data_IF_931514245281
#
_entry.id   IF_931514245281
#
_cell.length_a   1.000
_cell.length_b   1.000
_cell.length_c   1.000
_cell.angle_alpha   90.00
_cell.angle_beta   90.00
_cell.angle_gamma   90.00
#
_symmetry.space_group_name_H-M   'P 1'
#
loop_
_entity.id
_entity.type
_entity.pdbx_description
1 polymer ?
#
# COMPACT_ATOMS: atom_id res chain seq x y z
N UNK A 1 12.07 25.34 51.43
CA UNK A 1 13.37 26.30 50.63
C UNK A 1 12.04 27.52 50.74
N UNK A 2 12.53 28.37 51.53
CA UNK A 2 11.46 29.47 51.53
C UNK A 2 11.40 30.60 50.25
N UNK A 3 10.31 30.20 49.00
CA UNK A 3 10.82 31.44 48.03
C UNK A 3 10.21 32.49 48.65
N UNK A 4 11.11 33.41 49.16
CA UNK A 4 10.93 34.81 49.48
C UNK A 4 10.50 35.81 48.04
N UNK A 5 9.48 36.09 48.12
CA UNK A 5 8.95 37.56 47.28
C UNK A 5 9.44 38.60 47.48
N UNK A 6 10.50 38.71 46.45
CA UNK A 6 10.45 40.23 46.19
C UNK A 6 9.70 40.82 45.76
N UNK A 7 8.78 42.15 46.76
CA UNK A 7 8.03 42.83 46.27
C UNK A 7 8.90 44.16 45.48
N UNK A 8 9.16 43.95 44.26
CA UNK A 8 9.90 45.10 43.06
C UNK A 8 8.72 44.91 42.25
N UNK A 9 8.01 46.10 42.17
CA UNK A 9 7.47 46.06 41.06
C UNK A 9 8.43 45.72 39.62
N UNK A 10 8.00 44.63 38.60
CA UNK A 10 8.53 44.78 37.68
C UNK A 10 7.70 44.69 36.45
N UNK A 11 7.86 45.92 35.89
CA UNK A 11 6.46 46.06 34.88
C UNK A 11 6.89 45.00 33.48
N UNK A 12 5.02 44.41 33.94
CA UNK A 12 5.29 43.36 32.96
C UNK A 12 5.61 43.32 31.72
N UNK A 13 6.28 42.37 30.97
CA UNK A 13 6.62 42.80 29.61
C UNK A 13 5.56 43.10 28.44
N UNK A 14 5.45 43.85 27.61
CA UNK A 14 4.27 44.14 26.94
C UNK A 14 4.13 42.61 25.56
N UNK A 15 3.13 42.49 24.47
CA UNK A 15 3.52 41.28 23.60
C UNK A 15 3.72 42.55 22.45
N UNK A 16 5.10 41.33 22.04
CA UNK A 16 5.44 42.40 20.80
C UNK A 16 4.71 41.16 19.36
N UNK A 17 4.51 41.79 18.37
CA UNK A 17 3.76 40.93 17.20
C UNK A 17 4.73 40.54 15.91
N UNK A 18 4.49 39.33 15.73
CA UNK A 18 5.78 39.22 14.42
C UNK A 18 4.53 39.22 13.22
N UNK A 19 4.47 40.67 12.37
CA UNK A 19 3.21 40.50 11.59
C UNK A 19 3.18 39.63 10.17
N UNK A 20 4.65 38.93 10.22
CA UNK A 20 5.04 37.55 9.02
C UNK A 20 3.95 36.89 9.59
N UNK A 21 4.06 36.33 10.86
CA UNK A 21 3.10 34.99 11.19
C UNK A 21 1.90 35.75 11.52
N UNK A 22 1.23 36.59 11.36
CA UNK A 22 -0.04 37.01 11.52
C UNK A 22 -1.19 36.58 10.75
N UNK A 23 -2.04 35.83 10.63
CA UNK A 23 -3.27 35.71 10.03
C UNK A 23 -4.50 36.01 10.21
N UNK A 24 -4.52 37.33 11.16
CA UNK A 24 -5.64 38.65 10.80
C UNK A 24 -6.99 37.33 11.48
N UNK A 25 -6.54 36.63 12.60
CA UNK A 25 -7.50 35.78 12.98
C UNK A 25 -8.60 36.39 13.92
N UNK A 26 -7.83 37.43 14.45
CA UNK A 26 -8.73 37.92 15.34
C UNK A 26 -8.91 37.67 17.12
N UNK A 27 -8.41 36.37 17.37
CA UNK A 27 -8.46 35.56 18.70
C UNK A 27 -7.78 36.58 19.76
N UNK A 28 -7.18 37.22 19.65
CA UNK A 28 -6.15 37.69 20.24
C UNK A 28 -7.07 39.29 21.11
N UNK A 29 -7.59 40.03 19.80
CA UNK A 29 -9.01 40.55 19.75
C UNK A 29 -9.81 40.54 21.10
N UNK A 30 -10.23 39.44 20.96
CA UNK A 30 -11.12 39.03 21.93
C UNK A 30 -10.85 38.65 23.35
N UNK A 31 -9.56 38.18 23.45
CA UNK A 31 -8.85 38.20 24.50
C UNK A 31 -8.21 39.02 25.12
N UNK A 32 -8.54 40.13 24.89
CA UNK A 32 -7.66 41.23 25.12
C UNK A 32 -8.40 42.30 26.33
N UNK A 33 -8.32 42.11 27.62
CA UNK A 33 -9.33 42.45 28.21
C UNK A 33 -9.52 44.63 28.85
N UNK A 34 -8.29 44.36 27.83
CA UNK A 34 -7.80 46.02 27.79
C UNK A 34 -8.41 46.84 26.45
N UNK A 35 -8.88 45.72 25.59
CA UNK A 35 -9.40 46.26 24.47
C UNK A 35 -8.34 46.76 23.36
N UNK A 36 -6.75 46.99 23.35
CA UNK A 36 -5.62 47.42 23.29
C UNK A 36 -5.36 46.87 21.44
N UNK A 37 -6.31 45.58 21.35
CA UNK A 37 -5.90 45.34 20.13
C UNK A 37 -6.52 45.54 19.18
N UNK A 38 -6.39 45.62 17.52
CA UNK A 38 -7.32 45.81 16.45
C UNK A 38 -7.25 45.50 15.41
N UNK A 39 -7.62 45.30 13.96
CA UNK A 39 -7.39 45.05 13.18
C UNK A 39 -6.48 46.13 12.59
N UNK A 40 -5.33 45.83 11.67
CA UNK A 40 -4.74 47.12 11.06
C UNK A 40 -5.73 47.18 9.92
N UNK A 41 -5.60 48.36 9.13
CA UNK A 41 -5.84 49.18 8.26
C UNK A 41 -4.79 49.15 7.00
N UNK A 42 -4.30 48.14 6.78
CA UNK A 42 -2.97 47.79 5.67
C UNK A 42 -2.90 46.38 5.65
N UNK A 43 -2.82 45.68 4.47
CA UNK A 43 -2.73 44.50 3.86
C UNK A 43 -1.43 44.43 4.04
N UNK A 44 -0.54 42.82 4.89
CA UNK A 44 0.67 42.61 5.16
C UNK A 44 1.42 42.51 3.51
N UNK A 45 2.18 43.02 2.78
CA UNK A 45 2.35 42.65 1.75
C UNK A 45 3.12 41.43 1.28
N UNK A 46 3.80 40.66 2.34
CA UNK A 46 4.42 38.94 2.02
C UNK A 46 3.51 38.48 2.31
N UNK A 47 2.52 38.23 3.10
CA UNK A 47 1.69 37.52 3.46
C UNK A 47 0.03 37.03 2.40
N UNK A 48 -0.14 38.61 2.55
CA UNK A 48 -1.94 39.19 1.89
C UNK A 48 -2.93 39.19 2.69
N UNK A 49 -1.96 39.11 4.30
CA UNK A 49 -3.48 39.12 4.92
C UNK A 49 -3.15 40.44 5.70
N UNK A 50 -4.27 40.96 6.58
CA UNK A 50 -4.68 41.64 7.53
C UNK A 50 -3.98 41.37 8.52
N UNK A 51 -3.09 42.07 9.03
CA UNK A 51 -2.30 41.71 10.73
C UNK A 51 -3.39 42.43 11.34
N UNK A 52 -2.70 41.85 12.80
CA UNK A 52 -3.43 42.94 14.04
C UNK A 52 -2.59 44.02 14.36
N UNK A 53 -2.49 45.49 14.83
CA UNK A 53 -2.05 46.27 15.44
C UNK A 53 -2.37 46.48 17.31
N UNK A 54 -1.05 46.67 17.69
CA UNK A 54 -1.44 46.89 19.63
C UNK A 54 -1.08 47.96 19.61
N UNK A 55 -1.99 48.46 20.73
CA UNK A 55 -1.79 50.18 21.30
C UNK A 55 -0.52 49.14 22.70
N UNK A 56 0.36 49.50 22.85
CA UNK A 56 1.37 49.58 24.10
C UNK A 56 1.00 50.22 25.15
N UNK A 57 0.16 51.73 24.85
CA UNK A 57 0.13 51.84 25.72
C UNK A 57 -0.93 51.93 27.02
N UNK A 58 -1.88 51.84 26.04
CA UNK A 58 -2.93 50.48 26.67
C UNK A 58 -2.91 49.66 27.55
N UNK A 59 -1.91 48.98 27.04
CA UNK A 59 -1.40 47.67 27.08
C UNK A 59 -0.94 46.94 28.78
N UNK A 60 -1.51 46.63 29.44
CA UNK A 60 -0.85 45.88 30.91
C UNK A 60 0.18 44.95 31.27
N UNK A 61 0.61 44.71 30.23
CA UNK A 61 1.48 42.87 29.95
C UNK A 61 0.41 41.86 30.43
N UNK A 62 -0.78 41.86 30.59
CA UNK A 62 -1.27 40.64 30.71
C UNK A 62 -0.83 39.40 30.28
N UNK A 63 -0.20 38.81 29.00
CA UNK A 63 0.03 38.00 28.39
C UNK A 63 -1.44 37.14 27.69
N UNK A 64 -2.82 37.64 27.75
CA UNK A 64 -3.39 36.68 27.57
C UNK A 64 -3.84 36.56 25.83
N UNK A 65 -3.55 37.43 25.06
CA UNK A 65 -3.41 37.61 23.47
C UNK A 65 -2.93 36.85 23.13
N UNK A 66 -1.55 36.43 23.66
CA UNK A 66 -0.17 35.30 23.19
C UNK A 66 -0.96 34.20 23.59
N UNK A 67 -1.34 33.89 24.34
CA UNK A 67 -2.21 32.57 24.91
C UNK A 67 -3.20 32.26 23.93
N UNK A 68 -3.76 33.13 23.51
CA UNK A 68 -5.20 33.08 22.81
C UNK A 68 -4.31 32.82 21.19
N UNK A 69 -2.88 33.43 20.58
CA UNK A 69 -2.50 33.36 19.07
C UNK A 69 -2.74 31.74 18.91
N UNK A 70 -3.05 31.20 18.03
CA UNK A 70 -2.86 30.02 17.62
C UNK A 70 -1.42 29.92 16.72
N UNK A 71 -0.58 31.10 15.95
CA UNK A 71 0.48 30.87 15.82
C UNK A 71 1.95 31.04 17.17
N UNK A 72 2.59 30.10 16.68
CA UNK A 72 3.38 29.94 17.99
C UNK A 72 4.48 30.97 18.09
N UNK A 73 4.86 31.88 16.87
CA UNK A 73 5.44 33.30 16.44
C UNK A 73 4.98 34.26 15.75
N UNK A 74 3.94 34.27 16.88
CA UNK A 74 3.12 35.80 15.66
C UNK A 74 2.68 36.50 16.86
N UNK A 75 2.98 36.49 18.13
CA UNK A 75 2.84 37.34 19.43
C UNK A 75 3.91 36.16 20.19
N UNK A 76 4.86 36.93 20.94
CA UNK A 76 5.61 36.98 22.04
C UNK A 76 5.86 38.00 23.12
N UNK A 77 6.76 37.20 24.10
CA UNK A 77 6.76 38.22 25.58
C UNK A 77 8.14 38.74 25.17
N UNK A 78 7.81 40.52 24.98
CA UNK A 78 8.51 41.60 24.96
C UNK A 78 9.42 41.72 24.02
N UNK A 79 9.73 40.33 22.66
CA UNK A 79 10.50 40.68 22.32
C UNK A 79 10.45 39.67 20.72
N UNK A 80 10.85 40.27 20.04
CA UNK A 80 10.89 38.83 18.69
C UNK A 80 10.73 37.25 18.98
N UNK A 81 10.46 36.31 18.74
CA UNK A 81 10.47 35.12 19.09
C UNK A 81 12.05 34.43 18.62
N UNK A 82 12.66 34.99 17.91
CA UNK A 82 14.20 34.87 17.49
C UNK A 82 15.13 35.61 18.46
N UNK A 83 14.37 36.36 18.83
CA UNK A 83 15.42 36.90 19.81
C UNK A 83 15.33 36.44 21.52
N UNK A 84 14.01 35.67 21.71
CA UNK A 84 13.95 34.87 22.90
C UNK A 84 14.82 33.69 22.82
N UNK A 85 15.16 33.17 21.72
CA UNK A 85 15.86 31.82 21.72
C UNK A 85 17.24 31.89 21.36
N UNK A 86 18.23 31.81 22.60
CA UNK A 86 19.86 31.52 22.20
C UNK A 86 19.93 30.54 21.69
N UNK A 87 20.26 30.26 20.35
CA UNK A 87 20.60 29.25 19.66
C UNK A 87 21.92 28.82 19.93
N UNK A 88 22.95 30.05 20.17
CA UNK A 88 24.16 29.32 20.48
C UNK A 88 23.90 28.66 22.31
N UNK A 89 23.28 29.04 23.49
CA UNK A 89 22.69 28.66 24.36
C UNK A 89 21.84 27.18 24.31
N UNK A 90 21.62 26.60 23.48
CA UNK A 90 20.69 25.34 23.28
C UNK A 90 21.96 24.22 23.26
N UNK A 91 21.91 23.34 23.51
CA UNK A 91 22.39 21.85 24.53
C UNK A 91 22.83 21.57 22.86
N UNK A 92 23.87 21.36 22.26
CA UNK A 92 24.12 20.06 21.10
C UNK A 92 23.28 18.93 21.33
N UNK A 93 22.50 19.01 20.35
CA UNK A 93 21.84 17.24 20.29
C UNK A 93 22.73 16.23 20.37
N UNK A 94 22.18 15.65 21.70
CA UNK A 94 22.86 14.46 21.98
C UNK A 94 23.01 13.69 20.97
N UNK A 95 24.52 13.33 21.07
CA UNK A 95 24.34 11.61 19.65
C UNK A 95 23.63 10.85 20.33
N UNK A 96 22.45 10.77 19.01
CA UNK A 96 21.34 9.47 18.95
C UNK A 96 21.75 7.96 19.04
N UNK A 97 21.49 7.56 19.69
CA UNK A 97 21.71 5.69 19.31
C UNK A 97 21.49 5.48 18.33
N UNK A 98 21.76 4.69 17.19
CA UNK A 98 21.84 4.51 16.14
C UNK A 98 20.96 3.53 16.32
N UNK A 99 19.60 2.67 15.68
CA UNK A 99 18.75 2.03 15.90
C UNK A 99 19.22 0.32 15.25
N UNK A 100 19.77 -0.68 15.56
CA UNK A 100 19.97 -1.70 15.45
C UNK A 100 18.99 -2.72 15.36
N UNK A 101 18.76 -2.83 13.83
CA UNK A 101 17.64 -4.15 13.18
C UNK A 101 17.69 -5.48 14.38
N UNK A 102 16.69 -5.61 14.88
CA UNK A 102 16.59 -7.18 15.42
C UNK A 102 15.69 -8.19 13.73
N UNK A 103 16.55 -9.06 13.86
CA UNK A 103 16.16 -9.77 12.88
C UNK A 103 14.87 -10.64 13.37
N UNK A 104 14.36 -11.03 12.10
CA UNK A 104 13.31 -11.60 12.43
C UNK A 104 13.12 -13.39 12.57
N UNK A 105 12.57 -14.20 13.02
CA UNK A 105 13.51 -15.29 13.70
C UNK A 105 11.98 -16.15 13.64
N UNK A 106 12.88 -17.55 12.52
CA UNK A 106 12.17 -18.31 12.02
C UNK A 106 11.45 -19.71 12.93
N UNK A 107 10.60 -19.81 13.83
CA UNK A 107 9.97 -20.95 14.57
C UNK A 107 9.43 -21.86 14.48
N UNK A 108 9.64 -23.12 15.01
CA UNK A 108 8.91 -24.53 14.26
C UNK A 108 7.77 -24.31 14.65
N UNK A 109 6.76 -24.64 13.49
CA UNK A 109 5.68 -25.09 13.65
C UNK A 109 4.98 -26.64 13.90
N UNK A 110 4.95 -26.97 15.18
CA UNK A 110 5.02 -28.54 15.63
C UNK A 110 3.31 -29.26 14.88
N UNK A 111 2.03 -28.53 14.84
CA UNK A 111 1.21 -29.17 14.01
C UNK A 111 0.92 -28.61 13.08
N UNK A 112 0.79 -29.32 12.05
CA UNK A 112 0.81 -28.97 10.40
C UNK A 112 -0.42 -29.82 9.96
N UNK A 113 -1.30 -30.45 10.18
CA UNK A 113 -2.57 -31.29 9.70
C UNK A 113 -2.94 -30.35 8.74
N UNK A 114 -3.26 -30.93 7.71
CA UNK A 114 -3.64 -30.17 6.35
C UNK A 114 -5.39 -29.75 6.94
N UNK A 115 -5.44 -28.54 6.31
CA UNK A 115 -6.62 -28.08 6.29
C UNK A 115 -7.42 -27.99 4.76
N UNK A 116 -9.15 -28.20 5.12
CA UNK A 116 -10.19 -27.96 4.03
C UNK A 116 -10.41 -26.45 4.64
N UNK A 117 -9.89 -25.23 3.96
CA UNK A 117 -10.09 -23.68 4.15
C UNK A 117 -10.52 -23.00 2.91
N UNK A 118 -11.72 -21.83 3.33
CA UNK A 118 -11.38 -21.29 2.50
C UNK A 118 -9.80 -20.57 1.77
N UNK A 119 -10.46 -19.92 0.53
CA UNK A 119 -8.99 -18.64 0.29
C UNK A 119 -8.59 -17.80 1.30
N UNK A 120 -9.86 -16.94 1.53
CA UNK A 120 -9.66 -15.41 2.43
C UNK A 120 -9.16 -16.31 3.58
N UNK A 121 -10.05 -17.49 4.74
CA UNK A 121 -9.23 -17.87 5.67
C UNK A 121 -7.59 -18.33 5.09
N UNK A 122 -7.74 -19.57 4.31
CA UNK A 122 -5.96 -19.45 3.99
C UNK A 122 -4.75 -18.03 3.86
N UNK A 123 -5.34 -16.89 3.24
CA UNK A 123 -4.89 -16.05 3.38
C UNK A 123 -4.79 -15.24 4.86
N UNK A 124 -5.72 -15.08 5.37
CA UNK A 124 -5.83 -14.82 7.02
C UNK A 124 -4.64 -15.88 7.58
N UNK A 125 -4.60 -17.15 7.84
CA UNK A 125 -3.79 -17.90 8.29
C UNK A 125 -2.21 -17.70 7.63
N UNK A 126 -1.96 -17.43 6.48
CA UNK A 126 -0.70 -17.21 5.96
C UNK A 126 0.02 -15.62 6.93
N UNK A 127 -1.29 -14.93 6.90
CA UNK A 127 -0.61 -13.63 7.17
C UNK A 127 -0.04 -14.41 9.05
N UNK A 128 -0.71 -14.37 9.63
CA UNK A 128 -0.65 -14.90 11.00
C UNK A 128 0.69 -15.61 11.40
N UNK A 129 0.98 -16.92 10.27
CA UNK A 129 2.16 -17.58 10.08
C UNK A 129 3.56 -16.79 9.84
N UNK A 130 3.22 -15.60 9.02
CA UNK A 130 4.40 -14.67 8.54
C UNK A 130 4.34 -13.66 9.83
N UNK A 131 3.82 -13.59 10.59
CA UNK A 131 3.86 -12.57 11.72
C UNK A 131 3.43 -11.56 12.22
N UNK A 132 2.42 -11.75 10.77
CA UNK A 132 0.97 -10.34 11.19
C UNK A 132 0.70 -10.11 12.75
N UNK A 133 0.33 -9.12 12.72
CA UNK A 133 -0.35 -8.80 14.21
C UNK A 133 -1.20 -7.67 14.58
N UNK A 134 -1.46 -6.92 13.39
CA UNK A 134 -2.51 -5.91 13.13
C UNK A 134 -2.50 -6.29 12.09
N UNK A 135 -4.35 -5.94 11.85
CA UNK A 135 -5.34 -5.63 10.48
C UNK A 135 -6.11 -4.53 10.91
N UNK A 136 -5.97 -3.95 9.87
CA UNK A 136 -7.19 -2.84 9.84
C UNK A 136 -7.85 -3.03 8.03
N UNK A 137 -9.47 -2.49 8.60
CA UNK A 137 -10.10 -3.17 7.39
C UNK A 137 -11.26 -2.21 7.75
N UNK A 138 -12.19 -1.94 6.76
CA UNK A 138 -13.37 -1.68 6.01
C UNK A 138 -14.42 -3.15 5.85
N UNK A 139 -15.32 -3.90 6.50
CA UNK A 139 -16.20 -4.68 5.52
C UNK A 139 -16.58 -4.45 4.20
N UNK A 140 -15.93 -5.14 3.52
CA UNK A 140 -16.60 -5.25 1.85
C UNK A 140 -16.67 -7.20 1.28
N UNK A 141 -18.12 -7.46 0.45
CA UNK A 141 -17.95 -8.39 0.30
C UNK A 141 -17.05 -8.42 -1.27
N UNK A 142 -16.42 -9.67 -1.39
CA UNK A 142 -16.20 -10.65 -1.11
C UNK A 142 -14.61 -11.30 -0.11
N UNK A 143 -14.66 -9.59 0.85
CA UNK A 143 -13.10 -10.08 1.46
C UNK A 143 -13.83 -10.32 2.93
N UNK A 144 -14.94 -10.11 3.62
CA UNK A 144 -15.23 -10.26 4.75
C UNK A 144 -14.68 -11.33 5.62
N UNK A 145 -14.55 -12.47 5.06
CA UNK A 145 -14.51 -13.73 5.59
C UNK A 145 -12.93 -13.90 5.87
N UNK A 146 -12.12 -13.53 5.54
CA UNK A 146 -10.69 -13.14 5.67
C UNK A 146 -10.61 -12.08 7.05
N UNK A 147 -11.01 -11.20 7.12
CA UNK A 147 -11.12 -10.04 8.08
C UNK A 147 -11.99 -10.31 9.41
N UNK A 148 -13.05 -11.32 9.04
CA UNK A 148 -13.97 -12.12 10.80
C UNK A 148 -13.16 -12.85 10.77
N UNK A 149 -11.89 -13.85 10.11
CA UNK A 149 -11.14 -14.72 10.73
C UNK A 149 -9.75 -13.99 11.41
N UNK A 150 -9.65 -12.44 11.13
CA UNK A 150 -8.47 -11.79 11.82
C UNK A 150 -8.88 -10.78 12.93
N UNK A 151 -10.37 -11.03 13.19
CA UNK A 151 -11.12 -10.43 13.90
C UNK A 151 -10.94 -11.13 15.57
N UNK A 152 -11.17 -12.90 14.69
CA UNK A 152 -11.59 -13.68 15.51
C UNK A 152 -10.04 -14.07 16.33
N UNK A 153 -9.26 -14.02 15.51
CA UNK A 153 -7.91 -14.60 16.14
C UNK A 153 -7.07 -13.69 16.77
N UNK A 154 -6.68 -12.78 16.09
CA UNK A 154 -5.72 -11.48 16.43
C UNK A 154 -6.11 -11.14 18.24
N UNK A 155 -6.91 -10.62 18.56
CA UNK A 155 -7.39 -10.65 19.97
C UNK A 155 -6.25 -11.54 20.99
N UNK A 156 -6.41 -12.97 20.71
CA UNK A 156 -6.15 -13.93 21.61
C UNK A 156 -4.80 -14.19 21.27
N UNK A 157 -4.08 -13.71 19.99
CA UNK A 157 -2.69 -13.57 19.87
C UNK A 157 -2.17 -12.40 20.12
N UNK A 158 -2.42 -11.38 21.12
CA UNK A 158 -1.62 -10.24 21.15
C UNK A 158 -1.57 -8.97 20.20
N UNK A 159 -2.73 -9.21 19.13
CA UNK A 159 -2.48 -8.55 17.84
C UNK A 159 -3.72 -7.68 17.99
N UNK A 160 -3.62 -6.69 17.09
CA UNK A 160 -4.85 -5.83 16.94
C UNK A 160 -5.96 -5.46 15.75
N UNK A 161 -7.08 -5.55 15.98
CA UNK A 161 -7.55 -5.59 14.84
C UNK A 161 -8.86 -4.05 15.14
N UNK A 162 -8.67 -3.48 13.93
CA UNK A 162 -9.30 -2.63 13.85
C UNK A 162 -10.66 -2.28 13.05
N UNK A 163 -11.94 -2.49 12.94
CA UNK A 163 -12.79 -1.80 11.90
C UNK A 163 -12.89 -0.66 11.79
N UNK A 164 -12.12 -0.14 10.73
CA UNK A 164 -11.98 1.45 10.11
C UNK A 164 -13.32 1.68 9.73
N UNK A 165 -13.55 3.56 9.82
CA UNK A 165 -14.88 3.71 9.37
C UNK A 165 -14.99 4.14 7.67
N UNK A 166 -14.23 4.03 7.02
CA UNK A 166 -14.21 3.68 5.72
C UNK A 166 -12.46 2.34 5.10
N UNK A 167 -12.32 2.55 3.73
CA UNK A 167 -10.92 2.14 3.51
C UNK A 167 -9.92 3.40 3.19
N UNK A 168 -10.37 4.16 3.17
CA UNK A 168 -9.40 5.84 3.57
C UNK A 168 -8.74 5.52 4.68
N UNK A 169 -9.79 5.26 5.69
CA UNK A 169 -8.96 5.16 7.42
C UNK A 169 -8.13 4.26 7.76
N UNK A 170 -8.29 2.78 6.63
CA UNK A 170 -7.98 1.72 6.84
C UNK A 170 -6.77 1.70 6.90
N UNK A 171 -6.17 1.93 5.56
CA UNK A 171 -4.91 2.18 4.47
C UNK A 171 -3.72 3.41 5.45
N UNK A 172 -4.37 4.75 5.92
CA UNK A 172 -3.91 5.18 7.03
C UNK A 172 -3.30 4.70 8.09
N UNK A 173 -4.35 3.56 8.86
CA UNK A 173 -3.65 3.07 9.81
C UNK A 173 -2.53 1.91 9.74
N UNK A 174 -2.43 1.50 8.22
CA UNK A 174 -1.76 0.73 8.04
C UNK A 174 -0.45 1.40 7.53
N UNK A 175 -0.47 2.57 6.99
CA UNK A 175 0.75 3.78 7.00
C UNK A 175 1.59 4.16 8.42
N UNK A 176 0.92 4.41 9.28
CA UNK A 176 1.73 4.33 10.88
C UNK A 176 1.82 2.98 11.56
N UNK A 177 1.18 1.93 11.11
CA UNK A 177 1.68 0.41 11.11
C UNK A 177 3.01 -0.20 10.90
N UNK A 178 2.62 0.49 9.23
CA UNK A 178 4.11 -0.21 8.28
C UNK A 178 5.33 1.19 8.83
N UNK A 179 4.78 1.91 9.10
CA UNK A 179 6.13 2.85 9.68
C UNK A 179 6.75 2.58 10.63
N UNK A 180 5.81 2.01 11.83
CA UNK A 180 6.24 1.61 12.84
C UNK A 180 7.60 0.36 12.84
N UNK A 181 7.77 -0.12 11.22
CA UNK A 181 7.87 -1.25 11.36
C UNK A 181 7.28 -2.51 11.63
N UNK A 182 5.68 -2.45 12.08
CA UNK A 182 4.94 -3.40 12.32
C UNK A 182 4.19 -4.36 11.40
N UNK A 183 4.04 -5.58 10.97
CA UNK A 183 3.35 -6.34 9.99
C UNK A 183 2.44 -6.51 10.04
N UNK A 184 1.51 -5.75 9.71
CA UNK A 184 0.00 -5.25 9.20
C UNK A 184 -0.78 -5.51 7.57
N UNK A 185 -1.76 -5.66 7.41
CA UNK A 185 -1.99 -5.77 6.61
C UNK A 185 -4.02 -5.59 6.68
N UNK A 186 -4.64 -5.22 5.21
CA UNK A 186 -5.88 -5.01 4.71
C UNK A 186 -6.16 -6.78 3.94
N UNK A 187 -7.81 -6.55 3.82
CA UNK A 187 -8.87 -7.12 2.83
C UNK A 187 -9.51 -5.76 2.77
N UNK A 188 -9.52 -6.19 1.38
CA UNK A 188 -10.63 -5.00 0.34
C UNK A 188 -11.00 -6.03 -0.54
N UNK A 189 -11.73 -5.16 -1.54
CA UNK A 189 -12.59 -5.30 -2.61
C UNK A 189 -12.70 -4.39 -3.43
N UNK A 190 -12.85 -4.76 -4.51
CA UNK A 190 -12.62 -3.38 -6.04
C UNK A 190 -12.93 -2.50 -5.47
N UNK A 191 -14.08 -1.79 -5.20
CA UNK A 191 -14.13 -0.29 -4.54
C UNK A 191 -13.65 0.30 -3.60
N UNK A 192 -12.85 -0.69 -2.56
CA UNK A 192 -12.84 -0.06 -1.43
C UNK A 192 -10.71 0.08 -1.88
N UNK A 193 -10.31 -0.83 -2.76
CA UNK A 193 -9.28 -0.62 -3.85
C UNK A 193 -8.93 0.65 -4.12
N UNK A 194 -10.15 0.80 -4.83
CA UNK A 194 -9.95 2.34 -5.51
C UNK A 194 -9.57 3.18 -4.18
N UNK A 195 -10.06 3.43 -3.17
CA UNK A 195 -10.17 4.26 -2.47
C UNK A 195 -8.81 4.48 -1.41
N UNK A 196 -8.52 2.78 -1.18
CA UNK A 196 -6.81 3.23 -0.81
C UNK A 196 -5.60 3.55 -1.50
N UNK A 197 -5.63 3.79 -2.89
CA UNK A 197 -4.77 4.66 -3.83
C UNK A 197 -3.88 5.42 -3.38
N UNK A 198 -4.62 6.83 -2.96
CA UNK A 198 -3.56 7.90 -2.51
C UNK A 198 -2.89 7.48 -1.07
N UNK A 199 -3.41 6.60 -0.29
CA UNK A 199 -2.14 5.92 0.68
C UNK A 199 -1.23 4.82 0.11
N UNK A 200 -1.89 4.24 -0.80
CA UNK A 200 -0.52 3.57 -1.42
C UNK A 200 0.35 4.34 -1.89
N UNK A 201 0.40 5.52 -2.50
CA UNK A 201 1.31 6.12 -3.16
C UNK A 201 2.18 7.12 -1.96
N UNK A 202 1.16 6.79 -1.14
CA UNK A 202 2.25 7.76 0.43
C UNK A 202 2.84 6.61 0.51
N UNK A 203 2.72 5.11 0.95
CA UNK A 203 3.46 4.58 1.44
C UNK A 203 4.57 3.87 0.35
N UNK A 204 4.44 3.95 -0.69
CA UNK A 204 5.28 3.70 -1.70
C UNK A 204 6.44 5.28 -1.40
N UNK A 205 5.91 6.36 -1.66
CA UNK A 205 6.85 7.49 -1.55
C UNK A 205 8.07 7.21 -0.20
N UNK A 206 7.06 7.26 0.76
CA UNK A 206 7.47 6.85 2.16
C UNK A 206 8.96 5.44 2.52
N UNK A 207 8.36 4.59 1.30
CA UNK A 207 9.03 3.61 1.29
C UNK A 207 8.49 2.28 2.72
N UNK A 208 7.06 2.61 2.77
CA UNK A 208 6.29 1.61 3.74
C UNK A 208 5.92 0.23 3.80
N UNK A 209 6.38 -0.77 4.26
CA UNK A 209 5.89 -1.85 3.91
C UNK A 209 4.14 -2.44 4.38
N UNK A 210 3.84 -2.67 3.68
CA UNK A 210 2.35 -3.63 3.94
C UNK A 210 1.89 -4.38 2.88
N UNK A 211 0.79 -4.91 3.54
CA UNK A 211 -0.06 -6.13 2.45
C UNK A 211 -1.20 -5.67 2.26
N UNK A 212 -1.71 -6.04 1.56
CA UNK A 212 -2.93 -5.63 0.81
C UNK A 212 -3.52 -6.40 -0.14
N UNK A 213 -4.80 -7.00 0.72
CA UNK A 213 -5.38 -8.86 -0.65
C UNK A 213 -6.42 -7.71 -1.19
N UNK A 214 -6.38 -8.03 -2.28
CA UNK A 214 -7.88 -7.32 -3.25
C UNK A 214 -8.85 -8.71 -3.72
N UNK A 215 -9.54 -8.71 -2.93
CA UNK A 215 -10.57 -10.39 -3.63
C UNK A 215 -11.47 -8.96 -4.67
N UNK A 216 -11.17 -9.17 -6.05
CA UNK A 216 -11.77 -8.66 -7.21
C UNK A 216 -13.54 -9.54 -7.19
N UNK A 217 -14.00 -8.17 -7.62
CA UNK A 217 -15.37 -8.42 -8.05
C UNK A 217 -15.50 -7.92 -9.07
N UNK A 218 -16.49 -8.26 -9.49
CA UNK A 218 -17.91 -7.24 -11.03
C UNK A 218 -18.01 -5.53 -10.63
N UNK A 219 -17.61 -4.76 -11.52
CA UNK A 219 -17.53 -3.60 -12.05
C UNK A 219 -18.10 -3.17 -13.29
N UNK A 220 -18.37 -1.83 -13.63
CA UNK A 220 -17.47 -0.62 -12.95
C UNK A 220 -18.68 -0.49 -11.60
N UNK A 221 -18.09 0.82 -11.00
CA UNK A 221 -19.49 1.27 -9.88
C UNK A 221 -19.39 0.36 -8.78
N UNK A 222 -20.52 0.14 -8.40
CA UNK A 222 -20.96 -0.47 -7.29
C UNK A 222 -21.03 -2.20 -7.92
N UNK A 223 -20.90 -2.42 -8.85
CA UNK A 223 -21.19 -4.00 -10.22
C UNK A 223 -22.07 -4.66 -8.89
N UNK A 224 -21.31 -6.36 -8.92
CA UNK A 224 -22.01 -7.27 -7.78
C UNK A 224 -20.96 -7.57 -7.17
N UNK A 225 -20.95 -9.04 -6.57
CA UNK A 225 -20.24 -9.89 -5.68
C UNK A 225 -19.40 -11.20 -6.97
N UNK A 226 -19.44 -11.04 -7.73
CA UNK A 226 -19.00 -12.10 -8.69
C UNK A 226 -17.77 -11.61 -8.86
N UNK A 227 -16.84 -13.23 -8.92
CA UNK A 227 -15.32 -13.10 -9.74
C UNK A 227 -15.37 -12.18 -10.93
N UNK A 228 -14.30 -11.11 -11.03
CA UNK A 228 -14.22 -10.54 -12.01
C UNK A 228 -12.18 -10.10 -11.87
N UNK A 229 -11.67 -9.57 -13.20
CA UNK A 229 -10.09 -9.65 -12.94
C UNK A 229 -10.01 -8.21 -13.63
N UNK A 230 -10.71 -6.88 -13.11
CA UNK A 230 -10.68 -5.70 -13.81
C UNK A 230 -10.14 -4.55 -13.04
N UNK A 231 -9.40 -5.00 -11.61
CA UNK A 231 -8.44 -4.48 -10.94
C UNK A 231 -7.00 -4.56 -11.08
N UNK A 232 -6.72 -5.85 -12.36
CA UNK A 232 -5.10 -5.77 -12.88
C UNK A 232 -4.93 -3.97 -13.39
N UNK A 233 -5.21 -3.96 -14.08
CA UNK A 233 -4.53 -2.66 -14.75
C UNK A 233 -4.63 -1.39 -13.67
N UNK A 234 -5.29 -1.47 -12.32
CA UNK A 234 -5.23 -0.78 -11.20
C UNK A 234 -4.24 -0.77 -10.25
N UNK A 235 -3.64 -2.33 -10.26
CA UNK A 235 -3.30 -2.71 -9.19
C UNK A 235 -1.78 -2.92 -10.14
N UNK A 236 -1.30 -2.70 -11.20
CA UNK A 236 -0.44 -2.84 -11.90
C UNK A 236 0.54 -1.32 -12.39
N UNK A 237 -0.63 -0.73 -12.67
CA UNK A 237 -0.44 0.73 -13.26
C UNK A 237 -0.94 1.88 -12.53
N UNK A 238 -2.21 1.93 -11.56
CA UNK A 238 -2.59 2.74 -11.01
C UNK A 238 -3.02 3.15 -9.56
N UNK A 239 -1.74 3.17 -9.04
CA UNK A 239 -1.72 3.16 -7.59
C UNK A 239 -1.43 4.41 -7.43
N UNK A 240 -2.46 5.46 -7.49
CA UNK A 240 -2.22 6.38 -7.03
C UNK A 240 -1.53 7.81 -8.13
N UNK A 241 -1.41 8.55 -7.17
CA UNK A 241 -0.10 9.97 -8.51
C UNK A 241 1.18 9.42 -8.12
N UNK A 242 1.87 9.61 -8.65
CA UNK A 242 3.34 9.83 -9.15
C UNK A 242 4.08 8.54 -9.77
N UNK A 243 5.05 8.36 -9.54
CA UNK A 243 5.83 6.96 -10.05
C UNK A 243 6.00 5.72 -8.95
N UNK A 244 4.53 5.39 -9.29
CA UNK A 244 4.45 4.51 -8.33
C UNK A 244 4.45 2.91 -9.04
N UNK A 245 5.24 2.06 -8.27
CA UNK A 245 5.13 0.56 -8.39
C UNK A 245 5.03 -0.02 -7.23
N UNK A 246 4.42 -1.36 -7.38
CA UNK A 246 4.29 -2.87 -6.32
C UNK A 246 4.11 -4.21 -6.98
N UNK A 247 4.53 -4.68 -6.42
CA UNK A 247 4.84 -6.19 -6.28
C UNK A 247 3.34 -6.44 -6.69
N UNK A 248 2.54 -7.29 -7.20
CA UNK A 248 1.51 -7.28 -7.61
C UNK A 248 1.70 -9.12 -7.92
N UNK A 249 1.06 -9.94 -7.08
CA UNK A 249 0.71 -11.18 -7.05
C UNK A 249 -0.31 -11.36 -7.54
N UNK A 250 -1.01 -12.74 -7.83
CA UNK A 250 -2.12 -13.24 -8.39
C UNK A 250 -2.24 -14.96 -8.14
N UNK A 251 -2.63 -15.15 -6.77
CA UNK A 251 -3.31 -16.75 -6.67
C UNK A 251 -4.13 -17.44 -7.33
N UNK A 252 -4.54 -18.73 -7.47
CA UNK A 252 -5.05 -19.69 -8.16
C UNK A 252 -5.80 -20.77 -7.54
N UNK A 253 -5.23 -21.01 -6.00
CA UNK A 253 -5.62 -21.71 -5.44
C UNK A 253 -5.84 -21.14 -3.58
N UNK A 254 -6.21 -22.02 -3.03
CA UNK A 254 -6.65 -21.53 -1.54
C UNK A 254 -4.98 -21.42 -1.03
N UNK A 255 -4.51 -23.15 -1.27
CA UNK A 255 -2.98 -23.08 -0.85
C UNK A 255 -2.03 -21.60 -1.11
N UNK A 256 -2.13 -21.43 -2.67
CA UNK A 256 -1.45 -20.04 -2.85
C UNK A 256 -2.06 -18.61 -2.23
N UNK A 257 -3.04 -18.37 -1.96
CA UNK A 257 -3.68 -17.98 -1.06
C UNK A 257 -3.06 -17.74 0.57
N UNK A 258 -2.19 -18.71 0.76
CA UNK A 258 -1.65 -18.60 1.82
C UNK A 258 0.18 -18.66 2.00
N UNK A 259 0.27 -19.24 0.92
CA UNK A 259 1.56 -19.27 0.66
C UNK A 259 2.12 -17.73 -0.31
N UNK A 260 1.36 -17.20 -1.21
CA UNK A 260 1.47 -16.10 -1.55
C UNK A 260 1.36 -14.64 -0.82
N UNK A 261 0.17 -14.69 0.91
CA UNK A 261 0.49 -14.36 1.57
C UNK A 261 1.76 -13.74 2.32
N UNK A 262 2.23 -14.63 2.54
CA UNK A 262 3.37 -15.17 3.58
C UNK A 262 4.61 -14.71 2.57
N UNK A 263 4.61 -14.64 1.15
CA UNK A 263 5.72 -14.02 0.55
C UNK A 263 5.31 -12.50 0.55
N UNK A 264 4.07 -12.24 0.72
CA UNK A 264 3.80 -10.50 0.22
C UNK A 264 4.41 -10.21 1.48
N UNK A 265 4.47 -10.41 2.52
CA UNK A 265 5.33 -9.77 3.84
C UNK A 265 7.02 -9.59 3.78
N UNK A 266 7.30 -11.21 2.97
CA UNK A 266 8.84 -11.04 3.20
C UNK A 266 9.13 -9.70 1.87
N UNK A 267 8.44 -9.90 0.79
CA UNK A 267 8.79 -9.05 0.12
C UNK A 267 8.49 -7.64 0.04
N UNK A 268 7.44 -7.20 1.11
CA UNK A 268 7.09 -6.15 1.85
C UNK A 268 8.65 -5.71 2.23
N UNK A 269 8.69 -6.38 3.36
CA UNK A 269 9.38 -5.73 4.30
C UNK A 269 10.88 -5.77 3.52
N UNK A 270 11.46 -6.81 2.58
CA UNK A 270 12.68 -6.96 1.76
C UNK A 270 12.99 -5.37 1.40
N UNK A 271 11.88 -4.92 0.36
CA UNK A 271 11.98 -4.28 -0.68
C UNK A 271 11.49 -2.52 0.23
N UNK A 272 10.92 -2.62 1.05
CA UNK A 272 10.25 -1.75 1.90
C UNK A 272 9.00 -0.97 1.52
N UNK A 273 8.17 -1.60 0.87
CA UNK A 273 7.03 -1.24 -0.19
C UNK A 273 5.64 -2.03 -0.34
N UNK A 274 4.85 -1.41 -0.56
CA UNK A 274 3.66 -2.32 -0.29
C UNK A 274 3.70 -3.51 -1.01
N UNK A 275 3.04 -4.22 -0.96
CA UNK A 275 2.47 -5.79 -2.29
C UNK A 275 1.31 -6.07 -1.86
N UNK A 276 0.36 -6.28 -3.46
CA UNK A 276 -0.26 -6.75 -3.56
C UNK A 276 -1.01 -7.85 -4.05
N UNK A 277 -1.89 -8.54 -3.20
CA UNK A 277 -1.76 -9.88 -3.04
C UNK A 277 -3.26 -10.21 -4.12
N UNK A 278 -3.82 -9.84 -5.20
CA UNK A 278 -4.79 -10.12 -5.95
C UNK A 278 -5.07 -11.95 -6.35
N UNK A 279 -6.60 -12.05 -6.28
CA UNK A 279 -7.77 -12.70 -5.86
C UNK A 279 -8.81 -12.45 -6.00
N UNK A 280 -9.70 -13.43 -6.79
CA UNK A 280 -10.86 -13.16 -7.21
C UNK A 280 -12.26 -13.48 -6.58
N UNK A 281 -13.17 -13.37 -6.42
CA UNK A 281 -14.45 -13.48 -5.64
C UNK A 281 -15.03 -15.23 -5.49
N UNK A 282 -14.31 -15.50 -6.38
CA UNK A 282 -14.80 -17.23 -6.77
C UNK A 282 -13.45 -17.81 -5.76
N UNK A 283 -12.56 -17.41 -5.99
CA UNK A 283 -11.44 -17.99 -4.68
C UNK A 283 -11.10 -17.53 -3.82
N UNK A 284 -11.58 -16.41 -3.10
CA UNK A 284 -11.64 -16.12 -2.55
C UNK A 284 -12.81 -17.49 -1.33
N UNK A 285 -13.59 -17.36 -1.64
CA UNK A 285 -14.52 -18.00 -1.07
C UNK A 285 -14.36 -19.35 -1.68
N UNK A 286 -13.86 -20.12 -2.41
CA UNK A 286 -13.67 -21.29 -2.53
C UNK A 286 -12.92 -22.06 -1.85
N UNK A 287 -13.48 -23.23 -1.39
CA UNK A 287 -12.86 -24.64 -0.36
C UNK A 287 -11.52 -25.34 -1.38
N UNK A 288 -10.15 -25.33 -0.43
CA UNK A 288 -9.82 -26.30 -0.80
C UNK A 288 -8.76 -26.99 0.13
N UNK A 289 -7.48 -27.75 -0.14
CA UNK A 289 -6.69 -28.06 0.93
C UNK A 289 -5.63 -27.43 1.06
N UNK A 290 -5.18 -27.27 2.05
CA UNK A 290 -4.05 -26.38 2.55
C UNK A 290 -3.47 -26.77 2.84
N UNK A 291 -2.00 -26.97 2.99
CA UNK A 291 -0.87 -27.58 3.72
C UNK A 291 -0.31 -26.48 4.62
N UNK A 292 -0.14 -27.03 5.75
CA UNK A 292 1.15 -25.67 6.35
C UNK A 292 1.86 -25.67 6.54
N UNK A 293 3.06 -24.67 6.46
CA UNK A 293 4.60 -24.28 6.20
C UNK A 293 4.98 -25.28 7.65
N UNK A 294 6.31 -25.85 7.63
CA UNK A 294 7.52 -26.04 8.53
C UNK A 294 7.49 -25.00 10.31
N UNK A 295 7.07 -23.67 9.61
CA UNK A 295 7.52 -22.47 10.48
C UNK A 295 6.51 -21.49 10.48
N UNK A 296 6.71 -21.00 11.57
CA UNK A 296 5.86 -19.28 11.29
C UNK A 296 6.99 -18.31 12.22
N UNK A 297 6.74 -16.62 11.32
CA UNK A 297 7.72 -15.90 11.53
C UNK A 297 7.13 -14.91 13.43
N UNK A 298 8.30 -14.93 13.79
CA UNK A 298 8.40 -14.05 15.16
C UNK A 298 9.18 -12.96 14.37
N UNK A 299 8.27 -11.71 14.07
CA UNK A 299 9.08 -10.34 13.24
C UNK A 299 9.54 -9.53 14.34
N UNK A 300 10.71 -9.56 13.71
CA UNK A 300 12.04 -8.30 14.56
C UNK A 300 11.01 -7.30 14.53
N UNK A 301 12.29 -6.68 14.63
CA UNK A 301 12.13 -4.65 14.41
C UNK A 301 13.14 -4.38 13.55
N UNK A 302 12.81 -3.48 12.27
CA UNK A 302 13.77 -3.03 11.80
C UNK A 302 14.47 -1.85 11.76
N UNK A 303 15.87 -1.71 12.12
CA UNK A 303 16.27 -0.35 12.30
C UNK A 303 15.58 1.10 11.95
N UNK A 304 15.32 1.51 10.59
CA UNK A 304 14.40 2.26 9.89
C UNK A 304 13.10 2.18 10.79
N UNK A 305 12.50 1.59 11.43
CA UNK A 305 10.90 1.94 12.02
C UNK A 305 10.96 3.22 12.74
N UNK A 306 9.74 3.96 12.95
CA UNK A 306 9.36 5.19 13.60
C UNK A 306 8.94 4.14 14.71
N UNK A 307 9.51 3.86 15.95
CA UNK A 307 9.20 2.90 17.06
C UNK A 307 9.30 4.13 18.35
N UNK A 308 8.30 3.71 19.53
CA UNK A 308 8.39 4.72 20.69
C UNK A 308 9.61 4.20 21.53
N UNK A 309 10.58 3.75 21.07
CA UNK A 309 11.89 3.18 22.26
C UNK A 309 12.53 4.47 21.74
N UNK A 310 13.78 4.83 22.69
CA UNK A 310 14.87 5.17 22.97
C UNK A 310 15.81 5.68 21.54
N UNK A 311 15.96 4.14 20.85
CA UNK A 311 16.81 3.96 20.12
C UNK A 311 16.30 4.53 18.33
N UNK A 312 14.93 4.33 18.38
CA UNK A 312 13.93 4.29 17.30
C UNK A 312 13.62 5.62 17.09
N UNK A 313 13.33 6.54 18.26
CA UNK A 313 12.88 7.67 18.38
C UNK A 313 13.30 8.76 17.15
N UNK A 314 14.70 8.60 17.20
CA UNK A 314 15.53 9.82 15.80
C UNK A 314 14.78 9.16 14.43
N UNK A 315 14.18 8.66 14.20
CA UNK A 315 14.00 7.68 12.43
C UNK A 315 12.91 8.75 12.23
N UNK A 316 12.99 9.37 11.19
CA UNK A 316 11.95 10.01 10.36
C UNK A 316 11.51 9.17 9.28
N UNK A 317 10.52 9.18 8.82
CA UNK A 317 9.81 8.32 7.32
C UNK A 317 8.70 9.64 7.22
N UNK A 318 8.92 10.03 5.72
CA UNK A 318 7.90 10.95 4.78
C UNK A 318 7.97 10.86 3.78
N UNK A 319 7.39 11.21 3.04
CA UNK A 319 6.98 11.55 1.16
C UNK A 319 6.76 12.60 0.68
N UNK A 320 7.42 13.92 1.69
CA UNK A 320 7.25 14.47 0.94
C UNK A 320 8.90 15.48 1.07
N UNK A 321 8.90 16.07 -0.05
CA UNK A 321 10.52 16.62 -0.33
C UNK A 321 9.85 18.11 -1.38
N UNK A 322 10.24 19.18 -0.89
CA UNK A 322 9.56 20.49 -1.02
C UNK A 322 10.50 20.78 -2.16
N UNK A 323 11.65 20.45 -2.31
CA UNK A 323 12.79 21.17 -3.17
C UNK A 323 12.60 20.05 -4.34
N UNK A 324 12.81 20.90 -5.31
CA UNK A 324 12.63 19.52 -6.93
C UNK A 324 13.98 18.99 -7.08
N UNK A 325 15.11 19.19 -6.84
CA UNK A 325 16.23 18.51 -6.66
C UNK A 325 16.50 16.93 -6.12
N UNK A 326 15.29 17.29 -4.09
CA UNK A 326 15.37 16.38 -3.16
C UNK A 326 14.50 15.64 -3.75
N UNK A 327 12.86 15.80 -4.77
CA UNK A 327 12.39 14.89 -5.14
C UNK A 327 12.58 14.01 -6.03
N UNK A 328 13.85 14.80 -6.72
CA UNK A 328 13.98 13.71 -8.08
C UNK A 328 15.38 12.85 -7.77
N UNK A 329 16.07 13.17 -6.73
CA UNK A 329 16.70 11.83 -5.98
C UNK A 329 16.11 10.85 -5.51
N UNK A 330 15.22 11.35 -4.99
CA UNK A 330 14.31 10.52 -4.15
C UNK A 330 13.65 9.52 -5.28
N UNK A 331 13.21 10.10 -6.44
CA UNK A 331 12.63 9.36 -7.37
C UNK A 331 13.78 8.17 -8.22
N UNK A 332 14.59 8.86 -8.16
CA UNK A 332 15.69 8.37 -8.92
C UNK A 332 16.50 6.71 -7.98
N UNK A 333 15.99 7.23 -6.79
CA UNK A 333 16.40 5.74 -5.69
C UNK A 333 15.37 4.47 -5.68
N UNK A 334 14.19 4.91 -5.96
CA UNK A 334 12.55 4.80 -6.35
C UNK A 334 12.98 3.90 -7.57
N UNK A 335 12.98 4.59 -8.34
CA UNK A 335 13.67 3.65 -9.99
C UNK A 335 14.62 2.25 -9.87
N UNK A 336 15.70 2.69 -9.13
CA UNK A 336 16.65 1.74 -9.09
C UNK A 336 15.99 0.71 -7.80
N UNK A 337 15.58 0.79 -6.92
CA UNK A 337 14.93 0.04 -6.31
C UNK A 337 14.07 -1.12 -7.06
N UNK A 338 12.88 -0.39 -8.39
CA UNK A 338 11.85 -1.19 -8.77
C UNK A 338 12.56 -1.95 -10.00
N UNK A 339 13.71 -1.78 -10.41
CA UNK A 339 14.66 -2.70 -11.17
C UNK A 339 15.33 -3.36 -10.74
N UNK A 340 15.59 -3.58 -9.30
CA UNK A 340 15.89 -4.81 -8.66
C UNK A 340 14.89 -5.72 -8.55
N UNK A 341 13.62 -4.83 -8.10
CA UNK A 341 12.21 -6.03 -8.30
C UNK A 341 11.98 -6.81 -9.28
N UNK A 342 11.98 -5.88 -10.92
CA UNK A 342 11.70 -6.41 -11.65
C UNK A 342 12.33 -7.77 -12.38
N UNK A 343 14.06 -7.16 -11.65
CA UNK A 343 14.74 -8.15 -12.55
C UNK A 343 14.96 -9.98 -11.37
N UNK A 344 14.24 -9.85 -10.05
CA UNK A 344 14.65 -10.30 -9.02
C UNK A 344 13.03 -11.09 -8.61
N UNK A 345 11.55 -10.56 -9.29
CA UNK A 345 10.88 -11.08 -8.57
C UNK A 345 9.61 -11.11 -9.48
N UNK A 346 10.33 -12.05 -10.65
CA UNK A 346 9.36 -12.86 -11.80
C UNK A 346 9.18 -14.33 -11.51
N UNK A 347 8.30 -14.46 -11.37
CA UNK A 347 7.17 -15.42 -11.09
C UNK A 347 6.30 -16.04 -11.96
N UNK A 348 6.12 -17.62 -12.57
CA UNK A 348 4.95 -17.82 -13.24
C UNK A 348 4.90 -19.31 -13.09
N UNK A 349 3.72 -19.98 -13.36
CA UNK A 349 4.28 -21.46 -13.61
C UNK A 349 3.78 -21.52 -14.86
N UNK A 350 4.45 -22.90 -15.72
CA UNK A 350 4.56 -22.87 -17.06
C UNK A 350 3.88 -24.69 -17.33
N UNK A 351 2.99 -24.33 -17.69
CA UNK A 351 2.14 -26.01 -17.55
C UNK A 351 2.36 -26.03 -19.12
N UNK A 352 2.58 -27.31 -19.01
CA UNK A 352 2.84 -28.05 -20.85
C UNK A 352 3.06 -27.41 -21.90
N UNK A 353 3.92 -26.36 -21.55
CA UNK A 353 4.60 -25.55 -22.36
C UNK A 353 5.89 -26.39 -23.21
N UNK A 354 6.29 -26.87 -23.21
CA UNK A 354 7.88 -27.09 -23.90
C UNK A 354 7.55 -27.16 -25.27
N UNK A 355 6.02 -28.19 -26.01
CA UNK A 355 6.14 -28.04 -27.34
C UNK A 355 4.83 -27.32 -27.36
N UNK A 356 4.69 -26.08 -26.69
CA UNK A 356 3.03 -25.85 -26.68
C UNK A 356 3.43 -24.70 -28.12
N UNK A 357 2.67 -25.40 -29.31
CA UNK A 357 2.37 -23.88 -30.02
C UNK A 357 0.95 -22.71 -30.04
N UNK A 358 -0.04 -23.41 -29.64
CA UNK A 358 -1.06 -22.85 -28.41
C UNK A 358 -0.94 -22.27 -27.77
N UNK A 359 -0.66 -21.08 -26.99
CA UNK A 359 -0.17 -20.76 -25.56
C UNK A 359 -1.49 -19.93 -24.95
N UNK A 360 -1.97 -20.82 -23.76
CA UNK A 360 -3.16 -19.98 -22.99
C UNK A 360 -2.62 -19.08 -22.37
N UNK A 361 -2.68 -18.26 -22.01
CA UNK A 361 -2.27 -16.89 -20.38
C UNK A 361 -3.39 -16.38 -19.93
N UNK A 362 -3.20 -17.24 -18.59
CA UNK A 362 -4.21 -17.05 -17.61
C UNK A 362 -3.78 -16.45 -16.20
N UNK A 363 -4.48 -15.92 -14.94
CA UNK A 363 -4.06 -16.02 -14.09
C UNK A 363 -5.70 -15.77 -13.26
N UNK A 364 -5.14 -15.94 -11.88
CA UNK A 364 -6.51 -16.25 -10.63
C UNK A 364 -7.27 -17.63 -11.21
N UNK A 365 -8.88 -17.16 -10.94
CA UNK A 365 -9.52 -18.69 -11.41
C UNK A 365 -9.82 -18.98 -12.89
N UNK A 366 -9.78 -18.10 -14.33
CA UNK A 366 -9.64 -18.28 -15.38
C UNK A 366 -8.28 -19.42 -15.46
N UNK A 367 -6.85 -19.07 -14.45
CA UNK A 367 -5.93 -19.96 -15.34
C UNK A 367 -6.46 -21.50 -14.50
N UNK A 368 -7.12 -21.99 -13.71
CA UNK A 368 -7.65 -23.12 -13.06
C UNK A 368 -8.65 -23.64 -14.32
N UNK A 369 -9.47 -22.62 -15.37
CA UNK A 369 -10.24 -23.39 -16.39
C UNK A 369 -9.07 -23.47 -17.27
N UNK A 370 -8.45 -22.42 -17.55
CA UNK A 370 -7.45 -23.03 -18.60
C UNK A 370 -6.55 -24.45 -18.89
N UNK A 371 -5.84 -24.17 -17.53
CA UNK A 371 -5.56 -25.59 -16.81
C UNK A 371 -6.15 -26.83 -17.64
N UNK A 372 -7.28 -27.36 -17.61
CA UNK A 372 -8.13 -28.01 -17.48
C UNK A 372 -8.76 -28.02 -18.79
N UNK A 373 -8.82 -26.92 -19.72
CA UNK A 373 -8.68 -26.73 -21.37
C UNK A 373 -7.29 -27.00 -21.84
N UNK A 374 -6.15 -26.97 -21.30
CA UNK A 374 -5.26 -27.90 -21.76
C UNK A 374 -5.29 -29.37 -21.92
N UNK A 375 -5.24 -30.03 -21.09
CA UNK A 375 -5.70 -30.95 -20.47
C UNK A 375 -6.58 -31.39 -21.90
N UNK A 376 -7.98 -31.10 -22.38
CA UNK A 376 -8.73 -31.35 -23.07
C UNK A 376 -8.17 -30.99 -24.69
N UNK A 377 -7.50 -30.06 -24.81
CA UNK A 377 -6.98 -29.78 -26.41
C UNK A 377 -5.94 -30.63 -26.50
N UNK A 378 -4.82 -30.98 -25.44
CA UNK A 378 -4.12 -32.22 -26.03
C UNK A 378 -5.00 -33.74 -26.47
N UNK A 379 -5.81 -33.92 -25.65
CA UNK A 379 -6.33 -34.93 -25.93
C UNK A 379 -6.45 -35.45 -27.81
N UNK A 380 -7.54 -33.86 -28.15
CA UNK A 380 -7.72 -33.77 -29.24
C UNK A 380 -6.35 -33.45 -30.48
N UNK A 381 -5.36 -33.49 -29.92
CA UNK A 381 -3.90 -33.16 -30.86
C UNK A 381 -3.80 -31.97 -30.76
N UNK A 382 -3.96 -30.75 -30.04
CA UNK A 382 -3.86 -29.79 -29.83
C UNK A 382 -2.71 -29.75 -29.08
N UNK A 383 -1.15 -29.17 -29.39
CA UNK A 383 0.05 -28.91 -28.91
C UNK A 383 -0.41 -27.14 -27.85
N UNK A 384 -0.81 -27.52 -26.63
CA UNK A 384 -1.70 -26.40 -26.23
C UNK A 384 -1.03 -26.60 -25.04
N UNK A 385 -0.29 -25.26 -24.37
CA UNK A 385 -0.17 -25.33 -22.94
C UNK A 385 -0.39 -23.54 -22.25
N UNK A 386 -0.04 -23.90 -21.13
CA UNK A 386 -0.10 -22.57 -20.28
C UNK A 386 0.77 -22.06 -19.80
N UNK A 387 0.78 -20.78 -19.96
CA UNK A 387 1.88 -19.62 -18.94
C UNK A 387 0.50 -18.80 -17.81
N UNK A 388 0.87 -19.07 -16.71
CA UNK A 388 -0.02 -18.53 -15.57
C UNK A 388 1.19 -17.76 -15.09
N UNK A 389 1.21 -16.32 -15.38
CA UNK A 389 1.71 -15.23 -14.34
C UNK A 389 1.26 -15.52 -13.21
N UNK A 390 2.62 -15.37 -11.89
CA UNK A 390 2.15 -15.55 -10.21
C UNK A 390 2.23 -14.22 -10.46
N UNK A 391 3.40 -13.64 -10.87
CA UNK A 391 3.37 -11.92 -10.52
C UNK A 391 2.99 -11.09 -12.21
N UNK A 392 2.46 -10.67 -11.65
CA UNK A 392 1.55 -9.37 -12.37
C UNK A 392 2.35 -8.37 -12.81
N UNK A 393 2.92 -7.57 -11.59
CA UNK A 393 3.95 -6.94 -11.68
C UNK A 393 4.92 -7.04 -10.67
N UNK A 394 6.36 -7.06 -11.27
CA UNK A 394 7.16 -7.47 -12.70
C UNK A 394 6.55 -8.36 -13.42
N UNK A 395 5.99 -8.01 -14.46
CA UNK A 395 5.43 -9.51 -15.41
C UNK A 395 6.50 -10.32 -15.59
N UNK A 396 6.29 -11.71 -15.64
CA UNK A 396 7.64 -12.72 -15.59
C UNK A 396 7.93 -12.76 -17.08
N UNK A 397 8.65 -12.15 -17.56
CA UNK A 397 8.83 -12.01 -19.06
C UNK A 397 9.71 -13.45 -19.48
N UNK A 398 10.69 -13.20 -19.02
CA UNK A 398 11.94 -14.10 -19.08
C UNK A 398 11.15 -14.97 -19.04
N UNK A 399 10.48 -15.91 -18.33
CA UNK A 399 9.81 -17.31 -18.49
C UNK A 399 9.47 -17.46 -19.60
N UNK A 400 7.96 -16.35 -20.24
CA UNK A 400 7.21 -16.67 -21.79
C UNK A 400 8.47 -16.59 -22.62
N UNK A 401 9.49 -15.88 -22.68
CA UNK A 401 10.42 -15.66 -23.98
C UNK A 401 10.69 -16.87 -24.94
N UNK A 402 10.66 -18.24 -24.26
CA UNK A 402 11.58 -19.67 -25.07
C UNK A 402 10.13 -19.81 -25.71
N UNK A 403 9.20 -19.37 -25.25
CA UNK A 403 7.56 -19.77 -25.66
C UNK A 403 7.58 -19.63 -26.61
N UNK A 404 7.39 -18.05 -27.03
CA UNK A 404 7.09 -16.87 -27.84
C UNK A 404 7.35 -17.61 -29.30
N UNK A 405 8.94 -18.21 -29.38
CA UNK A 405 9.83 -18.27 -30.64
C UNK A 405 9.00 -19.83 -30.86
N UNK A 406 8.46 -20.89 -30.51
CA UNK A 406 7.45 -21.55 -30.69
C UNK A 406 6.14 -21.75 -30.85
N UNK A 407 5.42 -20.64 -30.17
CA UNK A 407 4.14 -20.56 -30.61
C UNK A 407 3.58 -19.49 -31.80
N UNK A 408 2.87 -20.58 -32.57
CA UNK A 408 1.58 -20.34 -33.48
C UNK A 408 0.77 -18.86 -32.89
N UNK A 409 0.39 -18.99 -31.77
CA UNK A 409 -0.82 -18.43 -31.72
C UNK A 409 -0.93 -18.29 -29.73
N UNK A 410 -1.40 -16.95 -29.31
CA UNK A 410 -1.83 -17.00 -27.86
C UNK A 410 -2.97 -16.38 -27.76
N UNK A 411 -3.49 -17.24 -26.61
CA UNK A 411 -5.18 -16.95 -26.13
C UNK A 411 -5.22 -16.67 -25.02
N UNK A 412 -5.40 -15.23 -24.72
CA UNK A 412 -5.51 -14.68 -23.05
C UNK A 412 -6.86 -15.10 -23.12
N UNK A 413 -7.08 -16.09 -21.30
CA UNK A 413 -8.40 -16.51 -20.66
C UNK A 413 -8.27 -15.81 -19.81
N UNK A 414 -9.48 -14.34 -19.70
CA UNK A 414 -9.62 -13.55 -18.46
C UNK A 414 -11.10 -13.14 -18.33
N UNK A 415 -11.08 -12.76 -17.38
CA UNK A 415 -12.81 -12.25 -16.79
C UNK A 415 -12.31 -11.18 -16.74
N UNK A 416 -12.06 -10.19 -17.86
CA UNK A 416 -11.81 -8.69 -18.04
C UNK A 416 -11.34 -8.70 -19.19
N UNK A 417 -11.74 -7.38 -19.94
CA UNK A 417 -12.10 -6.77 -21.01
C UNK A 417 -10.43 -6.42 -21.82
N UNK A 418 -9.60 -7.45 -21.58
CA UNK A 418 -7.70 -7.26 -21.84
C UNK A 418 -7.17 -6.23 -21.14
N UNK A 419 -7.16 -6.69 -20.05
CA UNK A 419 -6.53 -5.62 -18.68
C UNK A 419 -5.44 -6.80 -18.24
N UNK A 420 -5.08 -7.77 -18.52
CA UNK A 420 -4.13 -9.21 -18.31
C UNK A 420 -3.65 -9.00 -19.87
N UNK A 421 -4.19 -8.83 -21.16
CA UNK A 421 -3.52 -8.96 -22.69
C UNK A 421 -2.87 -7.55 -22.22
N UNK A 422 -3.36 -6.67 -21.78
CA UNK A 422 -2.05 -5.12 -21.72
C UNK A 422 -1.02 -5.41 -20.89
N UNK A 423 -0.64 -5.87 -19.89
CA UNK A 423 0.57 -6.08 -19.28
C UNK A 423 1.26 -7.35 -19.69
N UNK A 424 0.63 -8.26 -20.62
CA UNK A 424 1.56 -9.33 -22.07
C UNK A 424 1.98 -8.39 -22.71
N UNK A 425 1.17 -7.69 -23.44
CA UNK A 425 1.47 -7.08 -24.35
C UNK A 425 2.24 -5.47 -24.24
N UNK A 426 2.57 -5.29 -22.73
CA UNK A 426 3.59 -4.29 -22.33
C UNK A 426 4.65 -4.97 -22.11
N UNK A 427 4.53 -6.07 -21.91
CA UNK A 427 5.94 -6.66 -20.78
C UNK A 427 7.00 -7.42 -22.29
N UNK A 428 5.87 -8.08 -23.92
CA UNK A 428 6.88 -8.47 -24.57
C UNK A 428 7.47 -7.07 -25.59
N UNK A 429 6.01 -6.38 -25.47
CA UNK A 429 6.81 -4.44 -26.29
C UNK A 429 7.87 -4.51 -25.71
N UNK A 430 8.43 -3.88 -24.37
CA UNK A 430 9.40 -4.08 -23.24
C UNK A 430 10.71 -5.22 -24.04
N UNK A 431 10.63 -6.07 -23.84
CA UNK A 431 11.42 -7.38 -24.25
C UNK A 431 11.80 -7.15 -25.81
N UNK A 432 11.47 -6.49 -26.84
CA UNK A 432 11.88 -6.08 -27.97
C UNK A 432 11.70 -7.43 -29.40
N UNK A 433 10.43 -8.10 -28.28
CA UNK A 433 10.17 -9.54 -29.22
C UNK A 433 8.96 -9.59 -29.69
N UNK A 434 8.69 -10.14 -31.26
CA UNK A 434 7.52 -10.10 -31.99
C UNK A 434 6.55 -11.11 -30.79
N UNK A 435 5.16 -10.73 -31.27
CA UNK A 435 4.60 -10.73 -30.41
C UNK A 435 3.04 -12.11 -31.98
N UNK A 436 3.15 -12.93 -31.27
CA UNK A 436 2.16 -14.18 -32.19
C UNK A 436 0.96 -13.25 -31.72
N UNK A 437 -0.24 -13.55 -32.84
CA UNK A 437 -1.11 -13.34 -33.08
C UNK A 437 -2.13 -13.55 -31.60
N UNK A 438 -2.79 -12.43 -31.08
CA UNK A 438 -3.67 -13.15 -29.39
C UNK A 438 -5.04 -13.32 -30.03
N UNK A 439 -5.60 -14.01 -29.58
CA UNK A 439 -6.93 -14.24 -29.19
C UNK A 439 -7.48 -14.16 -27.83
N UNK A 440 -8.97 -13.99 -27.75
CA UNK A 440 -9.12 -13.83 -26.59
C UNK A 440 -10.25 -14.86 -25.91
N UNK A 441 -10.29 -15.43 -24.87
CA UNK A 441 -11.68 -15.87 -24.12
C UNK A 441 -12.43 -15.16 -22.94
N UNK A 442 -13.01 -14.09 -23.48
CA UNK A 442 -12.92 -13.15 -22.48
C UNK A 442 -14.79 -13.03 -21.58
N UNK A 443 -14.77 -12.85 -20.31
CA UNK A 443 -16.35 -12.93 -19.81
C UNK A 443 -16.41 -11.52 -18.42
N UNK A 444 -17.47 -11.36 -18.37
CA UNK A 444 -17.69 -9.78 -18.18
C UNK A 444 -18.80 -9.95 -16.45
N UNK A 445 -18.44 -9.09 -15.96
CA UNK A 445 -19.76 -8.68 -14.92
C UNK A 445 -19.89 -9.75 -13.97
N UNK A 446 -19.08 -10.59 -13.89
CA UNK A 446 -19.01 -11.66 -12.76
C UNK A 446 -18.82 -13.23 -12.79
N UNK A 447 -18.58 -13.40 -14.23
CA UNK A 447 -18.50 -14.46 -14.91
C UNK A 447 -17.12 -14.53 -15.19
N UNK A 448 -17.10 -16.16 -15.36
CA UNK A 448 -15.79 -16.91 -15.51
C UNK A 448 -15.60 -17.54 -16.74
N UNK A 449 -14.80 -17.72 -17.86
CA UNK A 449 -14.74 -18.25 -18.75
C UNK A 449 -14.61 -19.75 -18.17
N UNK A 450 -15.74 -20.76 -18.89
CA UNK A 450 -15.32 -21.97 -18.24
C UNK A 450 -14.27 -22.94 -19.66
N UNK A 451 -13.72 -23.97 -19.02
CA UNK A 451 -13.16 -25.18 -20.31
C UNK A 451 -13.55 -25.19 -21.19
N UNK A 452 -14.96 -26.00 -21.12
CA UNK A 452 -15.86 -25.74 -22.75
C UNK A 452 -15.64 -24.61 -23.85
N UNK A 453 -16.04 -23.28 -23.19
CA UNK A 453 -15.57 -22.33 -23.72
C UNK A 453 -14.28 -21.53 -24.27
N UNK A 454 -12.74 -22.41 -23.80
CA UNK A 454 -11.93 -22.13 -24.18
C UNK A 454 -11.79 -23.10 -25.42
N UNK A 455 -12.21 -24.36 -24.60
CA UNK A 455 -11.51 -25.32 -26.28
C UNK A 455 -12.25 -25.35 -27.05
N UNK A 456 -13.68 -24.76 -27.37
CA UNK A 456 -14.25 -24.38 -28.54
C UNK A 456 -13.92 -23.24 -29.09
N UNK A 457 -13.34 -22.30 -28.57
CA UNK A 457 -12.28 -20.77 -29.34
C UNK A 457 -11.21 -21.15 -29.72
N UNK A 458 -10.58 -22.12 -29.36
CA UNK A 458 -9.21 -22.46 -29.51
C UNK A 458 -9.46 -23.60 -31.07
N UNK A 459 -10.72 -23.97 -31.05
CA UNK A 459 -11.07 -25.09 -31.70
C UNK A 459 -11.58 -24.17 -33.36
N UNK A 460 -12.49 -23.82 -32.90
CA UNK A 460 -12.98 -22.63 -34.54
C UNK A 460 -11.74 -22.06 -35.06
N UNK A 461 -10.92 -21.12 -34.09
CA UNK A 461 -10.32 -20.56 -34.91
C UNK A 461 -9.11 -21.49 -35.57
N UNK A 462 -8.99 -22.62 -35.40
CA UNK A 462 -8.33 -23.76 -35.83
C UNK A 462 -8.99 -23.87 -37.60
N UNK A 463 -10.16 -23.85 -37.29
CA UNK A 463 -10.63 -24.43 -39.14
C UNK A 463 -10.64 -23.14 -39.60
N UNK A 464 -10.60 -22.06 -39.52
CA UNK A 464 -10.40 -20.27 -40.39
C UNK A 464 -9.03 -20.06 -41.03
N UNK A 465 -8.49 -20.69 -40.36
CA UNK A 465 -6.50 -20.82 -40.71
C UNK A 465 -6.06 -21.88 -41.41
N UNK A 466 -6.52 -23.45 -41.31
CA UNK A 466 -6.51 -24.31 -42.57
C UNK A 466 -7.04 -24.40 -43.85
#
# INVERSE_FOLDING_TARGET
MEVTRSSGGTERPKPFLSPEFCKGCGRCIGACPKHCIAFSDEVNPQTGLIPVVLDLDACNGCGLCITACPEPYGLSDGAPFEALVDEAALPEPAARPEAKPIPDEYLPLAQRQPMAIKGAHASAIGALLAGCRHFYGYPITPSTEGSELMARLLPGMGGSFVQAVSEVAAINHLYGCGGAGLRGMTFTSSPGFSLMLEGLSYMIGAEIPTVVVNVMRGGPGLGNIGPEQTDIKLACRGLGHGNTQAIVLAAASPQEMLDLTMLSFELAFKYRNPVILLADGYLGQMTGKVDLPPYFVRPGLPGWAVYGDREHRGNLICSIFLAEPDLEAHNLRLLAKYERMAAAEQRAERWRMDDAEVVLVACNTPARMAKGAVEALRERGVAAGLFRPITLWPFPIKALLPALEKARRIVVVEASPGQLEDELRLAVSHAGVPLPPVEHVQRYGGIIPSTEEIVRRVLETREVTS
#
